data_IF_455637788866
#
_entry.id   IF_455637788866
#
_cell.length_a   1.000
_cell.length_b   1.000
_cell.length_c   1.000
_cell.angle_alpha   90.00
_cell.angle_beta   90.00
_cell.angle_gamma   90.00
#
_symmetry.space_group_name_H-M   'P 1'
#
loop_
_entity.id
_entity.type
_entity.pdbx_description
1 polymer ?
#
# COMPACT_ATOMS: atom_id res chain seq x y z
N UNK A 1 -12.47 13.63 29.56
CA UNK A 1 -12.75 14.59 28.32
C UNK A 1 -11.79 14.21 26.83
N UNK A 2 -12.65 13.13 26.33
CA UNK A 2 -11.81 13.13 25.26
C UNK A 2 -12.35 14.08 24.05
N UNK A 3 -10.99 14.80 23.83
CA UNK A 3 -11.29 15.60 22.59
C UNK A 3 -11.40 15.00 21.40
N UNK A 4 -12.59 15.06 20.52
CA UNK A 4 -13.14 14.46 19.10
C UNK A 4 -11.92 15.20 18.78
N UNK A 5 -11.08 14.96 18.13
CA UNK A 5 -10.19 15.81 17.42
C UNK A 5 -11.09 15.21 15.46
N UNK A 6 -11.18 16.69 14.76
CA UNK A 6 -12.25 16.28 13.66
C UNK A 6 -11.96 15.25 12.83
N UNK A 7 -12.19 14.20 11.91
CA UNK A 7 -11.67 13.73 11.18
C UNK A 7 -12.11 14.43 9.51
N UNK A 8 -10.78 15.18 9.39
CA UNK A 8 -10.70 15.98 8.32
C UNK A 8 -9.91 14.80 7.12
N UNK A 9 -9.67 13.94 7.53
CA UNK A 9 -9.39 12.51 6.18
C UNK A 9 -9.25 11.46 6.88
N UNK A 10 -10.36 10.45 6.37
CA UNK A 10 -10.46 9.20 7.08
C UNK A 10 -9.41 8.28 7.04
N UNK A 11 -9.24 7.30 6.94
CA UNK A 11 -8.21 5.98 7.27
C UNK A 11 -7.67 6.09 6.08
N UNK A 12 -6.26 6.26 5.98
CA UNK A 12 -5.82 5.78 4.82
C UNK A 12 -5.31 4.97 4.33
N UNK A 13 -5.19 4.93 2.10
CA UNK A 13 -4.26 3.51 2.50
C UNK A 13 -3.04 3.29 2.43
N UNK A 14 -2.29 1.93 3.04
CA UNK A 14 -0.97 2.29 2.91
C UNK A 14 -0.04 1.92 1.74
N UNK A 15 0.79 3.06 1.21
CA UNK A 15 1.75 3.03 0.48
C UNK A 15 1.99 1.41 -0.26
N UNK A 16 2.63 0.47 0.13
CA UNK A 16 2.57 -0.91 -0.10
C UNK A 16 1.57 -1.68 -0.15
N UNK A 17 0.66 -2.06 0.47
CA UNK A 17 -0.08 -3.37 0.87
C UNK A 17 -1.66 -2.59 -0.24
N UNK A 18 -1.35 -1.34 0.00
CA UNK A 18 -3.13 -0.74 -0.82
C UNK A 18 -4.20 -0.72 0.25
N UNK A 19 -3.82 -1.41 1.63
CA UNK A 19 -5.37 -1.53 2.38
C UNK A 19 -5.19 -0.39 3.30
N UNK A 20 -6.13 0.18 3.41
CA UNK A 20 -6.72 1.16 4.66
C UNK A 20 -6.04 0.95 6.10
N UNK A 21 -5.25 1.19 6.26
CA UNK A 21 -4.21 1.01 7.45
C UNK A 21 -3.87 1.89 8.58
N UNK A 22 -3.66 2.71 8.02
CA UNK A 22 -3.16 4.19 9.00
C UNK A 22 -4.33 5.62 9.37
N UNK A 23 -4.20 5.63 9.92
CA UNK A 23 -4.61 7.01 10.72
C UNK A 23 -4.85 8.38 10.15
N UNK A 24 -3.53 8.65 9.16
CA UNK A 24 -2.87 9.78 8.44
C UNK A 24 -1.49 8.77 7.38
N UNK A 25 -1.57 10.25 6.87
CA UNK A 25 -0.82 10.11 5.93
C UNK A 25 1.06 10.73 6.57
N UNK A 26 1.83 9.92 6.28
CA UNK A 26 3.12 10.55 6.67
C UNK A 26 3.60 10.69 7.97
N UNK A 27 2.71 10.08 8.76
CA UNK A 27 2.39 9.59 10.22
C UNK A 27 3.66 8.94 10.95
N UNK A 28 4.10 8.22 10.07
CA UNK A 28 5.54 6.96 10.25
C UNK A 28 4.90 5.96 10.88
N UNK A 29 3.40 5.95 10.74
CA UNK A 29 3.10 4.55 11.27
C UNK A 29 3.16 3.15 10.67
N UNK A 30 3.10 2.14 11.44
CA UNK A 30 3.17 0.61 10.96
C UNK A 30 1.82 -0.10 10.15
N UNK A 31 2.03 -0.03 9.24
CA UNK A 31 1.14 -0.75 8.93
C UNK A 31 0.25 -2.00 8.96
N UNK A 32 -0.69 -2.16 10.15
CA UNK A 32 -0.76 -3.60 10.45
C UNK A 32 -1.05 -4.81 9.96
N UNK A 33 -0.88 -4.83 8.25
CA UNK A 33 -1.27 -6.18 7.20
C UNK A 33 0.35 -6.71 6.55
N UNK A 34 0.81 -5.76 6.67
CA UNK A 34 2.45 -5.39 5.68
C UNK A 34 3.10 -5.05 6.53
N UNK A 35 3.39 -4.42 7.84
CA UNK A 35 3.87 -3.58 8.38
C UNK A 35 4.99 -2.54 7.75
N UNK A 36 5.20 -2.22 6.77
CA UNK A 36 5.62 -1.10 6.25
C UNK A 36 5.41 0.11 6.34
N UNK A 37 6.52 1.23 7.18
CA UNK A 37 6.05 2.45 7.72
C UNK A 37 5.82 3.67 6.37
N UNK A 38 5.25 4.22 7.19
CA UNK A 38 4.44 5.12 5.72
C UNK A 38 5.39 6.56 5.91
N UNK A 39 6.39 6.50 5.18
CA UNK A 39 7.06 7.17 4.80
C UNK A 39 7.12 7.81 3.67
N UNK A 40 6.34 8.54 3.00
CA UNK A 40 5.60 8.66 1.95
C UNK A 40 6.37 9.33 0.87
N UNK A 41 7.36 8.93 -0.05
CA UNK A 41 8.28 9.27 -0.71
C UNK A 41 8.44 8.33 -2.23
N UNK A 42 10.03 9.13 -2.98
CA UNK A 42 10.38 8.05 -4.37
C UNK A 42 10.39 6.78 -3.83
N UNK A 43 9.00 6.18 -4.39
CA UNK A 43 8.94 4.33 -4.53
C UNK A 43 10.08 3.35 -4.65
N UNK A 44 10.75 4.06 -5.71
CA UNK A 44 12.37 3.25 -5.71
C UNK A 44 14.32 3.49 -4.97
N UNK A 45 13.51 4.61 -4.37
CA UNK A 45 14.35 5.39 -3.41
C UNK A 45 14.69 4.39 -1.84
N UNK A 46 16.00 4.02 -1.67
CA UNK A 46 15.92 3.23 -0.08
C UNK A 46 16.58 4.28 0.64
N UNK A 47 15.71 4.25 2.23
CA UNK A 47 15.74 5.85 3.07
C UNK A 47 16.65 5.30 4.05
N UNK A 48 16.42 3.78 4.28
CA UNK A 48 16.74 3.31 6.15
C UNK A 48 15.69 3.51 6.88
N UNK A 49 16.32 3.56 8.01
CA UNK A 49 15.11 3.70 9.13
C UNK A 49 14.34 2.62 9.38
N UNK A 50 13.44 2.37 9.86
CA UNK A 50 12.59 1.09 9.71
C UNK A 50 11.82 0.28 8.79
N UNK A 51 12.02 1.09 7.40
CA UNK A 51 11.95 0.03 6.53
C UNK A 51 13.19 -0.41 5.83
N UNK A 52 14.29 -0.11 6.54
CA UNK A 52 15.70 -0.45 6.32
C UNK A 52 16.41 -0.65 4.80
N UNK A 53 16.80 -1.66 4.15
CA UNK A 53 17.29 -1.32 2.97
C UNK A 53 16.23 -1.57 1.99
N UNK A 54 15.19 -1.77 2.39
CA UNK A 54 13.89 -1.65 1.52
C UNK A 54 13.43 -0.75 0.66
N UNK A 55 13.12 -0.53 -0.45
CA UNK A 55 12.72 0.52 -1.77
C UNK A 55 10.90 0.07 -0.92
N UNK A 56 9.99 1.00 -1.27
CA UNK A 56 8.85 0.79 -1.46
C UNK A 56 8.43 -0.04 -3.09
N UNK A 57 9.05 -0.01 -3.48
CA UNK A 57 9.10 -0.85 -4.71
C UNK A 57 9.16 -2.61 -4.52
N UNK A 58 10.20 -2.35 -3.41
CA UNK A 58 10.63 -3.52 -3.34
C UNK A 58 9.28 -4.54 -2.13
N UNK A 59 8.94 -3.73 -1.26
CA UNK A 59 8.29 -4.01 -0.06
C UNK A 59 6.76 -4.04 -1.06
N UNK A 60 6.38 -3.29 -1.74
CA UNK A 60 5.09 -3.90 -2.73
C UNK A 60 5.03 -5.35 -3.42
N UNK A 61 6.59 -5.44 -3.99
CA UNK A 61 6.65 -6.85 -4.65
C UNK A 61 6.52 -7.95 -3.54
N UNK A 62 6.98 -7.89 -2.51
CA UNK A 62 7.42 -8.40 -1.37
C UNK A 62 5.98 -8.95 -0.56
N UNK A 63 5.22 -7.64 -0.69
CA UNK A 63 4.02 -8.52 -0.08
C UNK A 63 3.15 -8.81 -0.93
N UNK A 64 3.06 -8.77 -2.12
CA UNK A 64 2.57 -9.89 -3.03
C UNK A 64 2.75 -10.69 -3.53
N UNK A 65 3.83 -11.37 -2.75
CA UNK A 65 4.72 -12.84 -2.96
C UNK A 65 4.52 -12.96 -1.54
N UNK A 66 4.89 -12.80 -0.32
CA UNK A 66 5.01 -13.19 0.83
C UNK A 66 3.79 -12.44 1.88
N UNK A 67 2.86 -11.62 1.44
CA UNK A 67 1.70 -10.97 2.36
C UNK A 67 2.98 -10.42 3.23
N UNK A 68 4.01 -9.58 3.12
CA UNK A 68 4.63 -8.80 3.91
C UNK A 68 5.77 -7.87 3.31
N UNK A 69 5.85 -6.65 4.02
CA UNK A 69 7.05 -5.74 3.12
C UNK A 69 8.50 -6.78 3.49
N UNK A 70 8.48 -7.12 4.16
CA UNK A 70 9.72 -7.64 4.47
C UNK A 70 9.55 -9.00 5.05
N UNK A 71 10.67 -10.04 4.67
CA UNK A 71 10.66 -11.74 4.95
C UNK A 71 10.88 -11.31 6.32
N UNK A 72 11.19 -10.58 7.44
CA UNK A 72 11.37 -10.52 8.42
C UNK A 72 10.05 -10.23 9.24
N UNK A 73 9.16 -9.87 8.66
CA UNK A 73 7.62 -9.29 8.82
C UNK A 73 6.75 -10.32 8.84
N UNK A 74 7.23 -11.51 8.06
CA UNK A 74 6.09 -12.78 7.71
C UNK A 74 5.54 -13.51 9.55
N UNK A 75 6.20 -13.27 10.36
CA UNK A 75 6.07 -13.85 11.46
C UNK A 75 4.97 -12.93 12.45
N UNK A 76 4.50 -11.76 11.98
CA UNK A 76 3.97 -10.90 12.54
C UNK A 76 2.47 -10.63 11.42
N UNK A 77 2.48 -11.17 10.15
CA UNK A 77 1.36 -11.35 9.69
C UNK A 77 0.39 -12.18 9.91
N UNK A 78 -0.30 -12.35 9.96
CA UNK A 78 -1.62 -12.70 9.61
C UNK A 78 -1.65 -13.12 8.74
N UNK A 79 -1.93 -15.08 7.90
CA UNK A 79 -1.34 -15.58 6.97
C UNK A 79 -2.31 -15.06 5.90
N UNK A 80 -1.26 -14.89 5.03
CA UNK A 80 -1.80 -13.75 3.32
C UNK A 80 -3.40 -13.98 3.73
N UNK A 81 -3.47 -12.52 3.43
CA UNK A 81 -5.39 -12.20 3.69
C UNK A 81 -5.87 -12.70 2.42
N UNK A 82 -7.00 -13.75 2.01
CA UNK A 82 -7.36 -14.09 0.68
C UNK A 82 -7.92 -13.34 -0.07
N UNK A 83 -6.87 -13.59 -1.59
CA UNK A 83 -7.01 -12.65 -2.66
C UNK A 83 -8.22 -12.12 -2.74
N UNK A 84 -8.65 -10.77 -2.15
CA UNK A 84 -9.56 -9.91 -2.76
C UNK A 84 -9.33 -9.07 -3.28
N UNK A 85 -8.84 -8.90 -4.80
CA UNK A 85 -8.21 -7.69 -5.17
C UNK A 85 -8.98 -6.55 -4.98
N UNK A 86 -8.17 -5.35 -4.96
CA UNK A 86 -8.87 -3.78 -4.67
C UNK A 86 -10.26 -3.92 -5.70
N UNK A 87 -11.25 -3.94 -5.41
CA UNK A 87 -12.29 -3.05 -6.42
C UNK A 87 -11.97 -2.01 -7.52
N UNK A 88 -10.86 -1.92 -8.08
CA UNK A 88 -10.53 -1.27 -9.24
C UNK A 88 -11.86 -1.21 -10.19
N UNK A 89 -12.63 -0.36 -9.78
CA UNK A 89 -13.86 -0.07 -11.29
C UNK A 89 -12.80 0.56 -12.20
N UNK A 90 -12.27 -0.76 -13.00
CA UNK A 90 -12.14 -0.14 -14.34
C UNK A 90 -12.93 0.21 -15.37
N UNK A 91 -13.19 1.59 -15.29
CA UNK A 91 -13.70 2.03 -16.43
C UNK A 91 -12.87 1.97 -17.85
N UNK A 92 -12.65 0.60 -18.39
CA UNK A 92 -12.21 0.51 -19.65
C UNK A 92 -13.24 0.72 -20.79
N UNK A 93 -13.34 2.51 -21.07
CA UNK A 93 -13.25 2.10 -22.22
C UNK A 93 -12.42 1.67 -23.77
N UNK A 94 -13.58 0.71 -24.32
CA UNK A 94 -13.13 -0.16 -25.37
C UNK A 94 -13.03 1.03 -26.21
N UNK A 95 -12.28 1.75 -26.35
CA UNK A 95 -12.65 2.75 -28.07
C UNK A 95 -11.92 1.89 -29.24
N UNK A 96 -13.09 0.40 -29.86
CA UNK A 96 -12.70 0.33 -31.38
C UNK A 96 -11.98 0.77 -31.97
N UNK A 97 -10.96 0.30 -32.61
CA UNK A 97 -10.43 0.88 -34.23
C UNK A 97 -11.46 1.04 -34.49
N UNK A 98 -10.96 2.50 -35.46
CA UNK A 98 -11.97 2.32 -37.07
C UNK A 98 -10.78 2.20 -37.86
N UNK A 99 -10.17 1.05 -38.55
CA UNK A 99 -9.39 1.23 -39.67
C UNK A 99 -10.14 1.82 -40.37
N UNK A 100 -10.09 3.08 -40.73
CA UNK A 100 -10.52 3.76 -42.49
C UNK A 100 -8.96 3.51 -43.35
N UNK A 101 -9.10 2.45 -44.18
CA UNK A 101 -8.28 2.31 -45.27
C UNK A 101 -9.39 2.48 -46.20
N UNK A 102 -9.34 3.85 -47.26
CA UNK A 102 -9.88 3.79 -48.61
C UNK A 102 -8.89 5.33 -48.71
#
# INVERSE_FOLDING_TARGET
MIVCGKPENGPYPCPCCGFVTLPERGGYELCSLCFWEDDDHDADEVRGGPNGSLSLTEARHNFRTMGACDERCTQFTSSAPERAPPRMTANIRRHRGVDHRA
#
